data_IF_686240169847
#
_entry.id   IF_686240169847
#
_cell.length_a   1.000
_cell.length_b   1.000
_cell.length_c   1.000
_cell.angle_alpha   90.00
_cell.angle_beta   90.00
_cell.angle_gamma   90.00
#
_symmetry.space_group_name_H-M   'P 1'
#
loop_
_entity.id
_entity.type
_entity.pdbx_description
1 polymer ?
#
# COMPACT_ATOMS: atom_id res chain seq x y z
N UNK A 1 -11.43 -32.47 17.96
CA UNK A 1 -11.18 -33.93 18.43
C UNK A 1 -11.77 -34.75 17.40
N UNK A 2 -12.21 -35.10 16.55
CA UNK A 2 -13.15 -36.42 16.26
C UNK A 2 -12.30 -37.51 14.74
N UNK A 3 -11.94 -38.06 15.91
CA UNK A 3 -10.78 -39.36 14.93
C UNK A 3 -12.30 -40.11 14.51
N UNK A 4 -12.45 -39.50 12.90
CA UNK A 4 -12.61 -41.31 11.98
C UNK A 4 -11.88 -42.13 11.62
N UNK A 5 -11.75 -43.36 12.56
CA UNK A 5 -11.13 -44.59 12.26
C UNK A 5 -11.95 -45.18 11.10
N UNK A 6 -11.31 -44.79 10.06
CA UNK A 6 -11.52 -45.86 8.28
C UNK A 6 -10.94 -46.86 8.90
N UNK A 7 -12.11 -48.04 9.03
CA UNK A 7 -11.62 -49.28 8.65
C UNK A 7 -11.09 -49.70 7.37
N UNK A 8 -9.54 -49.68 7.19
CA UNK A 8 -9.10 -50.38 6.56
C UNK A 8 -9.44 -51.88 6.23
N UNK A 9 -10.59 -51.94 5.60
CA UNK A 9 -10.06 -53.75 4.87
C UNK A 9 -9.42 -53.90 4.30
N UNK A 10 -9.15 -55.38 4.54
CA UNK A 10 -7.85 -55.86 3.86
C UNK A 10 -7.97 -56.14 2.63
N UNK A 11 -7.46 -55.12 1.86
CA UNK A 11 -8.03 -55.17 -0.17
C UNK A 11 -6.73 -56.58 -0.20
N UNK A 12 -6.62 -57.53 0.31
CA UNK A 12 -6.29 -59.27 -0.18
C UNK A 12 -7.51 -60.16 0.13
N UNK A 13 -8.13 -59.69 0.70
CA UNK A 13 -9.49 -60.64 0.99
C UNK A 13 -9.91 -60.93 -0.09
N UNK A 14 -10.58 -59.96 -0.98
CA UNK A 14 -11.53 -59.98 -1.75
C UNK A 14 -10.63 -61.34 -3.86
N UNK A 15 -8.98 -61.54 -3.19
CA UNK A 15 -8.17 -61.81 -4.41
C UNK A 15 -8.04 -62.78 -3.65
N UNK A 16 -7.98 -63.42 -2.76
CA UNK A 16 -8.15 -64.52 -2.17
C UNK A 16 -9.02 -65.41 -2.03
N UNK A 17 -10.30 -65.08 -1.90
CA UNK A 17 -11.66 -65.14 -2.06
C UNK A 17 -12.09 -65.64 -3.97
N UNK A 18 -11.38 -64.88 -4.39
CA UNK A 18 -11.56 -65.23 -6.06
C UNK A 18 -10.66 -66.22 -6.35
N UNK A 19 -9.06 -66.04 -5.89
CA UNK A 19 -8.53 -67.81 -6.19
C UNK A 19 -9.07 -68.87 -5.71
N UNK A 20 -9.39 -68.81 -4.55
CA UNK A 20 -10.14 -69.88 -4.15
C UNK A 20 -11.49 -70.39 -4.87
N UNK A 21 -12.39 -69.61 -5.39
CA UNK A 21 -13.34 -69.88 -6.68
C UNK A 21 -12.73 -70.37 -7.38
N UNK A 22 -11.59 -69.91 -8.28
CA UNK A 22 -11.06 -70.65 -9.48
C UNK A 22 -10.32 -71.81 -9.09
N UNK A 23 -9.79 -71.84 -8.27
CA UNK A 23 -9.12 -73.36 -7.80
C UNK A 23 -10.17 -74.44 -7.48
N UNK A 24 -11.23 -73.93 -7.14
CA UNK A 24 -12.32 -75.00 -6.90
C UNK A 24 -12.67 -75.34 -8.01
N UNK A 25 -13.58 -74.68 -8.82
CA UNK A 25 -14.19 -74.29 -10.52
C UNK A 25 -13.14 -75.34 -10.89
N UNK A 26 -11.67 -75.82 -11.11
CA UNK A 26 -10.64 -75.93 -11.43
C UNK A 26 -10.84 -78.06 -11.36
N UNK A 27 -10.52 -78.05 -10.01
CA UNK A 27 -10.80 -79.05 -9.33
C UNK A 27 -12.27 -80.20 -9.43
N UNK A 28 -13.12 -79.21 -9.96
CA UNK A 28 -14.21 -80.23 -10.14
C UNK A 28 -14.36 -79.96 -11.67
N UNK A 29 -13.58 -79.33 -12.44
CA UNK A 29 -13.69 -79.70 -14.08
C UNK A 29 -12.43 -80.78 -13.93
N UNK A 30 -11.53 -80.94 -13.63
CA UNK A 30 -10.94 -82.17 -13.50
C UNK A 30 -11.67 -83.42 -12.70
N UNK A 31 -12.43 -83.85 -11.79
CA UNK A 31 -13.29 -84.40 -11.38
C UNK A 31 -14.09 -85.19 -12.20
N UNK A 32 -15.18 -84.25 -12.84
CA UNK A 32 -16.03 -83.99 -13.91
C UNK A 32 -15.91 -85.18 -15.15
N UNK A 33 -14.13 -84.47 -15.71
CA UNK A 33 -13.64 -84.90 -16.89
C UNK A 33 -13.07 -86.35 -16.65
N UNK A 34 -12.42 -86.62 -15.14
CA UNK A 34 -12.20 -88.29 -15.15
C UNK A 34 -13.32 -88.86 -14.72
N UNK A 35 -14.30 -88.90 -14.55
CA UNK A 35 -15.98 -89.77 -14.39
C UNK A 35 -16.52 -89.74 -15.24
N UNK A 36 -16.64 -89.01 -16.53
CA UNK A 36 -18.00 -88.83 -17.30
C UNK A 36 -17.55 -89.03 -18.25
N UNK A 37 -16.26 -88.45 -18.81
CA UNK A 37 -15.88 -88.95 -20.13
C UNK A 37 -14.75 -90.65 -20.18
N UNK A 38 -15.43 -91.43 -21.11
CA UNK A 38 -14.08 -92.59 -21.18
C UNK A 38 -13.44 -92.16 -22.38
N UNK A 39 -11.70 -92.94 -21.97
CA UNK A 39 -11.01 -92.99 -22.96
C UNK A 39 -9.57 -92.69 -22.45
N UNK A 40 -8.48 -92.37 -23.37
CA UNK A 40 -6.85 -92.03 -23.18
C UNK A 40 -7.21 -90.48 -22.70
N UNK A 41 -5.65 -90.54 -21.72
CA UNK A 41 -5.78 -88.94 -21.75
C UNK A 41 -5.20 -88.29 -23.36
N UNK A 42 -5.16 -88.99 -24.13
CA UNK A 42 -4.91 -88.36 -25.40
C UNK A 42 -6.10 -87.48 -26.09
N UNK A 43 -7.16 -88.16 -26.13
CA UNK A 43 -8.37 -88.36 -26.76
C UNK A 43 -9.09 -86.71 -26.09
N UNK A 44 -9.12 -86.83 -24.67
CA UNK A 44 -9.65 -85.97 -24.08
C UNK A 44 -8.63 -84.50 -23.99
N UNK A 45 -7.58 -85.04 -24.34
CA UNK A 45 -6.72 -83.49 -24.84
C UNK A 45 -6.98 -82.76 -25.66
N UNK A 46 -7.35 -83.64 -26.82
CA UNK A 46 -8.30 -83.34 -28.17
C UNK A 46 -9.47 -82.34 -27.81
N UNK A 47 -9.95 -82.75 -26.97
CA UNK A 47 -10.98 -81.73 -26.95
C UNK A 47 -11.01 -80.66 -25.58
N UNK A 48 -10.08 -80.84 -24.73
CA UNK A 48 -9.18 -79.41 -24.78
C UNK A 48 -9.13 -78.37 -25.48
N UNK A 49 -8.44 -78.90 -26.57
CA UNK A 49 -7.28 -78.16 -27.13
C UNK A 49 -8.77 -77.32 -28.44
N UNK A 50 -9.93 -78.22 -28.55
CA UNK A 50 -11.22 -77.15 -29.00
C UNK A 50 -11.59 -76.10 -28.48
N UNK A 51 -11.02 -76.07 -27.04
CA UNK A 51 -11.55 -75.02 -26.29
C UNK A 51 -10.49 -74.14 -26.14
N UNK A 52 -9.59 -73.88 -27.03
CA UNK A 52 -7.79 -73.26 -27.67
C UNK A 52 -8.82 -71.54 -28.34
N UNK A 53 -9.91 -71.81 -29.05
CA UNK A 53 -10.42 -71.16 -30.12
C UNK A 53 -10.96 -69.87 -29.02
N UNK A 54 -11.76 -70.90 -28.17
CA UNK A 54 -12.52 -70.19 -27.06
C UNK A 54 -11.84 -69.17 -26.28
N UNK A 55 -11.01 -69.63 -25.16
CA UNK A 55 -9.74 -69.32 -24.86
C UNK A 55 -9.28 -67.93 -25.55
N UNK A 56 -8.69 -68.19 -26.55
CA UNK A 56 -8.15 -66.88 -27.08
C UNK A 56 -9.26 -66.05 -27.57
N UNK A 57 -10.43 -66.31 -28.52
CA UNK A 57 -11.34 -64.94 -28.18
C UNK A 57 -11.53 -64.47 -27.21
N UNK A 58 -11.88 -65.03 -25.68
CA UNK A 58 -11.84 -64.07 -24.23
C UNK A 58 -10.62 -63.35 -23.93
N UNK A 59 -9.01 -63.61 -24.55
CA UNK A 59 -8.10 -63.00 -24.39
C UNK A 59 -8.02 -62.18 -25.05
N UNK A 60 -8.52 -62.06 -26.33
CA UNK A 60 -8.33 -60.45 -27.33
C UNK A 60 -9.34 -60.11 -26.46
N UNK A 61 -10.46 -60.00 -26.07
CA UNK A 61 -11.42 -59.42 -25.65
C UNK A 61 -11.13 -58.84 -24.81
N UNK A 62 -10.57 -59.16 -23.87
CA UNK A 62 -10.29 -58.93 -22.21
C UNK A 62 -9.31 -57.91 -22.80
N UNK A 63 -8.31 -58.07 -23.78
CA UNK A 63 -7.40 -57.07 -23.92
C UNK A 63 -7.83 -55.96 -24.80
N UNK A 64 -8.95 -56.27 -25.67
CA UNK A 64 -9.45 -55.10 -26.36
C UNK A 64 -10.17 -53.98 -25.03
N UNK A 65 -10.69 -54.43 -24.22
CA UNK A 65 -11.60 -53.90 -23.04
C UNK A 65 -9.97 -53.61 -22.76
N UNK A 66 -9.12 -53.80 -22.12
CA UNK A 66 -7.60 -53.57 -21.14
C UNK A 66 -7.55 -52.02 -22.28
N UNK A 67 -7.73 -52.15 -23.81
CA UNK A 67 -7.35 -51.20 -24.63
C UNK A 67 -7.92 -49.86 -24.47
N UNK A 68 -9.51 -50.56 -24.65
CA UNK A 68 -10.25 -49.53 -24.43
C UNK A 68 -9.97 -48.41 -23.09
N UNK A 69 -10.08 -48.93 -22.13
CA UNK A 69 -9.78 -48.47 -20.95
C UNK A 69 -8.87 -47.08 -21.04
N UNK A 70 -7.93 -47.92 -21.09
CA UNK A 70 -6.42 -47.18 -21.27
C UNK A 70 -6.79 -45.57 -22.39
N UNK A 71 -7.62 -45.75 -23.73
CA UNK A 71 -7.33 -44.64 -24.52
C UNK A 71 -8.39 -43.92 -23.51
N UNK A 72 -9.47 -44.52 -22.66
CA UNK A 72 -10.39 -43.55 -22.20
C UNK A 72 -9.77 -43.06 -20.61
N UNK A 73 -8.96 -43.49 -19.82
CA UNK A 73 -7.83 -42.98 -18.87
C UNK A 73 -6.82 -42.24 -19.66
N UNK A 74 -6.33 -42.19 -20.33
CA UNK A 74 -6.05 -41.14 -21.26
C UNK A 74 -6.30 -39.58 -21.43
N UNK A 75 -7.93 -39.76 -22.16
CA UNK A 75 -8.56 -38.87 -22.42
C UNK A 75 -8.75 -38.14 -21.27
N UNK A 76 -9.06 -38.68 -19.89
CA UNK A 76 -9.42 -38.08 -18.58
C UNK A 76 -7.97 -37.39 -18.00
N UNK A 77 -7.25 -38.21 -17.85
CA UNK A 77 -5.71 -37.28 -17.62
C UNK A 77 -5.49 -35.99 -18.63
N UNK A 78 -5.42 -36.14 -20.22
CA UNK A 78 -5.81 -34.81 -20.69
C UNK A 78 -6.56 -33.64 -19.99
N UNK A 79 -7.59 -34.37 -20.05
CA UNK A 79 -8.42 -33.10 -19.11
C UNK A 79 -8.10 -32.94 -17.81
N UNK A 80 -7.98 -33.41 -16.97
CA UNK A 80 -7.06 -33.40 -15.78
C UNK A 80 -5.85 -32.37 -15.96
N UNK A 81 -5.34 -32.29 -17.18
CA UNK A 81 -4.07 -31.92 -17.26
C UNK A 81 -4.42 -30.29 -17.83
N UNK A 82 -4.96 -29.91 -18.83
CA UNK A 82 -5.94 -28.98 -19.14
C UNK A 82 -6.75 -28.14 -18.12
N UNK A 83 -7.21 -28.51 -17.06
CA UNK A 83 -7.58 -27.83 -15.97
C UNK A 83 -6.79 -27.78 -15.04
N UNK A 84 -5.63 -28.45 -14.46
CA UNK A 84 -4.59 -27.85 -14.36
C UNK A 84 -3.85 -26.79 -14.60
N UNK A 85 -3.68 -26.79 -15.92
CA UNK A 85 -2.83 -25.47 -16.54
C UNK A 85 -3.78 -24.56 -16.68
N UNK A 86 -5.70 -24.40 -16.59
CA UNK A 86 -5.94 -23.27 -16.60
C UNK A 86 -6.11 -22.63 -15.16
N UNK A 87 -6.10 -23.74 -14.13
CA UNK A 87 -5.99 -23.35 -12.78
C UNK A 87 -4.80 -22.47 -12.27
N UNK A 88 -3.63 -22.67 -12.47
CA UNK A 88 -2.70 -22.59 -12.87
C UNK A 88 -1.99 -20.80 -13.37
N UNK A 89 -3.28 -20.54 -14.49
CA UNK A 89 -3.30 -19.38 -15.22
C UNK A 89 -3.79 -18.44 -14.02
N UNK A 90 -5.13 -19.20 -13.94
CA UNK A 90 -5.79 -17.96 -13.20
C UNK A 90 -5.20 -17.45 -11.71
N UNK A 91 -5.12 -18.41 -11.17
CA UNK A 91 -3.79 -18.21 -9.99
C UNK A 91 -2.97 -17.15 -10.00
N UNK A 92 -2.17 -17.41 -11.15
CA UNK A 92 -1.32 -16.42 -11.71
C UNK A 92 -2.18 -14.66 -12.05
N UNK A 93 -3.01 -14.83 -12.75
CA UNK A 93 -3.56 -13.90 -12.92
C UNK A 93 -3.73 -12.91 -11.36
N UNK A 94 -4.71 -14.34 -10.86
CA UNK A 94 -5.50 -13.62 -9.29
C UNK A 94 -3.93 -12.90 -8.47
N UNK A 95 -3.03 -13.24 -8.45
CA UNK A 95 -1.52 -13.06 -7.74
C UNK A 95 -1.15 -11.34 -8.53
N UNK A 96 -0.81 -11.67 -10.15
CA UNK A 96 -0.42 -10.47 -10.61
C UNK A 96 -1.70 -9.19 -10.14
N UNK A 97 -3.02 -9.57 -10.02
CA UNK A 97 -3.75 -8.55 -9.86
C UNK A 97 -3.88 -8.08 -8.37
N UNK A 98 -3.76 -9.08 -7.18
CA UNK A 98 -3.17 -8.53 -5.80
C UNK A 98 -2.10 -7.92 -6.03
N UNK A 99 -0.85 -8.15 -6.53
CA UNK A 99 0.42 -7.06 -6.40
C UNK A 99 -0.06 -6.10 -6.66
N UNK A 100 -0.67 -6.19 -8.00
CA UNK A 100 -0.97 -4.25 -8.69
C UNK A 100 -1.81 -3.78 -7.67
N UNK A 101 -2.69 -4.61 -6.90
CA UNK A 101 -3.58 -3.88 -6.02
C UNK A 101 -3.04 -4.00 -5.03
N UNK A 102 -2.17 -4.15 -4.45
CA UNK A 102 -1.38 -3.81 -3.06
C UNK A 102 -0.36 -2.51 -3.05
N UNK A 103 -0.19 -2.69 -4.55
CA UNK A 103 1.10 -1.47 -4.83
C UNK A 103 0.53 -0.53 -5.12
N UNK A 104 -1.16 0.17 -5.65
CA UNK A 104 -1.79 1.10 -5.65
C UNK A 104 -2.28 1.46 -4.65
N UNK A 105 -2.83 0.36 -3.21
CA UNK A 105 -2.90 0.89 -2.07
C UNK A 105 -1.61 1.59 -1.09
N UNK A 106 -0.34 0.65 -1.59
CA UNK A 106 0.89 1.41 -1.29
C UNK A 106 0.89 2.53 -1.09
N UNK A 107 0.83 3.43 -2.52
CA UNK A 107 0.92 4.79 -3.29
C UNK A 107 0.04 5.65 -2.63
N UNK A 108 -1.60 4.85 -2.57
CA UNK A 108 -2.68 5.35 -1.71
C UNK A 108 -1.98 6.11 -0.25
N UNK A 109 -1.87 4.81 0.51
CA UNK A 109 -1.03 4.91 1.67
C UNK A 109 -0.26 6.23 1.77
N UNK A 110 0.97 5.99 1.08
CA UNK A 110 1.79 7.01 1.12
C UNK A 110 1.21 8.26 0.92
N UNK A 111 0.66 8.34 0.00
CA UNK A 111 -0.22 10.27 -0.41
C UNK A 111 -0.76 10.53 0.80
N UNK A 112 -1.26 9.29 1.45
CA UNK A 112 -2.48 9.91 2.47
C UNK A 112 -1.68 10.11 3.87
N UNK A 113 -0.19 9.33 4.33
CA UNK A 113 -0.07 9.81 5.26
C UNK A 113 1.44 10.72 5.09
N UNK A 114 1.87 10.83 3.99
CA UNK A 114 3.23 11.69 3.30
C UNK A 114 3.38 13.01 4.15
N UNK A 115 4.18 13.72 5.27
CA UNK A 115 4.40 14.93 5.37
C UNK A 115 4.22 15.96 4.06
N UNK A 116 3.85 17.15 4.55
CA UNK A 116 3.66 18.32 3.61
C UNK A 116 4.36 19.38 4.42
N UNK A 117 5.35 19.37 3.95
CA UNK A 117 6.03 20.50 4.43
C UNK A 117 5.26 21.69 3.00
N UNK A 118 4.97 22.90 3.56
CA UNK A 118 4.47 24.24 2.97
C UNK A 118 4.69 25.58 3.55
N UNK A 119 5.87 25.76 2.56
CA UNK A 119 5.47 27.37 2.58
C UNK A 119 4.71 28.46 2.45
N UNK A 120 4.29 29.33 2.99
CA UNK A 120 3.32 30.29 2.89
C UNK A 120 3.13 31.99 3.34
N UNK A 121 3.25 32.67 2.55
CA UNK A 121 3.13 34.13 3.03
C UNK A 121 1.65 34.05 4.00
N UNK A 122 1.71 34.84 4.98
CA UNK A 122 0.80 35.72 5.69
C UNK A 122 0.86 37.30 6.05
N UNK A 123 -0.01 37.66 6.08
CA UNK A 123 -0.20 39.37 6.56
C UNK A 123 -0.54 39.20 7.76
N UNK A 124 0.43 39.47 8.91
CA UNK A 124 -0.28 39.63 10.68
C UNK A 124 -0.07 41.33 10.80
N UNK A 125 -0.29 41.30 11.92
CA UNK A 125 -0.56 42.92 12.61
C UNK A 125 -0.07 44.33 12.06
N UNK A 126 -1.43 45.12 11.48
CA UNK A 126 -0.30 46.18 10.59
C UNK A 126 0.45 46.30 9.46
N UNK A 127 0.31 45.22 8.41
CA UNK A 127 1.17 44.94 7.51
C UNK A 127 2.07 43.88 7.57
N UNK A 128 2.59 43.35 8.52
CA UNK A 128 4.33 42.54 8.72
C UNK A 128 3.76 41.58 8.23
N UNK A 129 4.58 40.82 6.68
CA UNK A 129 4.59 40.09 5.98
C UNK A 129 5.14 38.87 6.62
N UNK A 130 5.15 37.75 7.26
CA UNK A 130 5.70 36.52 7.75
C UNK A 130 5.90 35.43 6.83
N UNK A 131 6.43 34.86 6.93
CA UNK A 131 6.63 33.39 6.41
C UNK A 131 6.32 32.21 7.06
N UNK A 132 5.60 31.59 6.94
CA UNK A 132 5.06 30.25 7.76
C UNK A 132 5.62 29.34 7.06
N UNK A 133 6.10 28.48 7.26
CA UNK A 133 6.28 26.79 7.28
C UNK A 133 5.71 25.90 7.95
N UNK A 134 4.66 24.95 7.59
CA UNK A 134 4.05 23.89 8.35
C UNK A 134 4.01 22.78 7.43
N UNK A 135 4.02 21.88 8.39
CA UNK A 135 3.71 20.55 8.26
C UNK A 135 2.35 19.71 8.11
N UNK A 136 1.45 20.64 6.98
CA UNK A 136 0.23 19.90 7.13
C UNK A 136 -0.39 18.67 6.92
N UNK A 137 0.37 17.81 6.69
CA UNK A 137 0.48 16.11 6.59
C UNK A 137 0.02 15.67 8.11
N UNK A 138 -0.24 14.29 7.87
CA UNK A 138 -0.49 13.60 8.99
C UNK A 138 0.37 12.62 10.18
N UNK A 139 1.53 13.01 9.30
CA UNK A 139 2.73 12.38 10.33
C UNK A 139 4.03 13.29 10.21
N UNK A 140 4.71 13.22 11.00
CA UNK A 140 6.36 14.04 11.55
C UNK A 140 7.13 13.99 9.98
N UNK A 141 7.79 14.67 9.43
CA UNK A 141 8.70 14.71 8.71
C UNK A 141 10.33 14.86 9.64
N UNK A 142 10.61 13.79 8.95
CA UNK A 142 11.74 13.65 10.26
C UNK A 142 13.76 14.51 9.13
N UNK A 143 14.69 14.46 9.44
CA UNK A 143 15.83 14.77 8.98
C UNK A 143 15.06 16.06 8.31
N UNK A 144 14.63 16.95 8.39
CA UNK A 144 14.12 18.17 7.65
C UNK A 144 15.30 19.26 7.84
N UNK A 145 15.76 19.48 6.25
CA UNK A 145 16.38 20.60 5.66
C UNK A 145 15.84 21.68 5.60
N UNK A 146 15.84 22.99 5.86
CA UNK A 146 15.26 23.85 5.01
C UNK A 146 16.70 24.92 3.76
N UNK A 147 16.02 25.37 3.29
CA UNK A 147 16.99 26.16 1.93
C UNK A 147 15.74 27.31 1.46
N UNK A 148 17.26 28.05 1.01
CA UNK A 148 16.15 29.51 0.79
C UNK A 148 17.26 29.95 -0.74
N UNK A 149 16.65 30.27 -1.85
CA UNK A 149 17.77 31.33 -2.46
C UNK A 149 17.31 32.67 -2.45
N UNK A 150 16.71 33.31 -1.28
CA UNK A 150 16.51 34.57 -1.16
C UNK A 150 17.06 35.00 0.40
N UNK A 151 17.77 35.69 1.08
CA UNK A 151 17.91 35.97 2.27
C UNK A 151 17.16 37.42 2.55
N UNK A 152 16.03 36.92 3.26
CA UNK A 152 15.25 38.49 3.80
C UNK A 152 16.13 38.97 4.89
N UNK A 153 16.80 39.94 4.63
CA UNK A 153 16.99 40.72 6.39
C UNK A 153 16.02 41.96 6.70
N UNK A 154 15.59 41.43 7.98
CA UNK A 154 14.33 42.06 8.80
C UNK A 154 14.94 43.59 8.84
N UNK A 155 14.00 44.59 8.01
CA UNK A 155 14.40 46.13 8.51
C UNK A 155 13.68 46.21 9.70
N UNK A 156 14.70 46.26 10.32
CA UNK A 156 14.13 46.60 11.78
C UNK A 156 12.86 47.97 11.82
N UNK A 157 11.66 47.59 12.64
CA UNK A 157 10.64 48.39 12.86
C UNK A 157 11.05 49.91 12.69
N UNK A 158 9.51 50.43 12.31
CA UNK A 158 10.18 52.11 12.36
C UNK A 158 11.21 52.88 12.79
N UNK A 159 11.83 53.38 12.28
CA UNK A 159 13.17 53.82 12.60
C UNK A 159 14.73 53.73 13.02
N UNK A 160 14.46 52.04 13.23
CA UNK A 160 15.85 51.08 13.41
C UNK A 160 16.14 50.87 12.05
N UNK A 161 17.86 51.55 11.56
CA UNK A 161 18.59 51.06 10.52
C UNK A 161 18.82 49.51 11.37
N UNK A 162 19.17 48.69 10.22
CA UNK A 162 19.46 47.33 10.66
C UNK A 162 20.89 47.43 11.30
N UNK A 163 21.58 47.12 12.39
CA UNK A 163 22.34 46.80 12.43
C UNK A 163 23.04 45.58 12.08
N UNK A 164 23.83 45.92 11.00
CA UNK A 164 24.16 44.58 10.06
C UNK A 164 24.37 43.53 10.54
N UNK A 165 24.05 42.10 9.89
CA UNK A 165 24.10 40.86 10.19
C UNK A 165 23.29 39.90 11.21
N UNK A 166 22.19 40.73 11.39
CA UNK A 166 21.54 40.19 12.60
C UNK A 166 20.20 39.98 12.19
N UNK A 167 19.54 39.03 12.03
CA UNK A 167 18.52 38.46 11.30
C UNK A 167 17.82 38.34 9.93
N UNK A 168 19.01 37.43 8.87
CA UNK A 168 18.57 36.96 7.85
C UNK A 168 18.05 35.29 7.81
N UNK A 169 16.93 35.33 6.89
CA UNK A 169 16.18 33.85 7.30
C UNK A 169 17.44 32.64 7.10
N UNK A 170 18.27 32.63 6.45
CA UNK A 170 19.36 31.77 5.90
C UNK A 170 19.97 31.54 7.58
N UNK A 171 20.25 32.11 8.79
CA UNK A 171 20.93 32.55 9.72
C UNK A 171 20.08 32.06 10.75
N UNK A 172 18.98 31.78 10.66
CA UNK A 172 17.86 31.16 11.65
C UNK A 172 18.46 29.66 11.41
N UNK A 173 18.02 29.06 12.95
CA UNK A 173 18.42 27.73 13.66
C UNK A 173 17.83 26.75 12.23
N UNK A 174 16.79 26.66 12.26
CA UNK A 174 15.97 26.16 10.55
C UNK A 174 16.78 25.81 9.65
N UNK A 175 17.35 27.01 8.70
CA UNK A 175 18.00 27.02 7.74
C UNK A 175 19.30 26.48 7.63
N UNK A 176 19.77 26.71 8.98
CA UNK A 176 21.11 26.04 9.06
C UNK A 176 21.40 25.07 10.12
N UNK A 177 20.33 23.95 10.71
CA UNK A 177 20.20 22.71 11.11
C UNK A 177 19.81 21.92 10.39
N UNK A 178 19.56 20.78 10.41
CA UNK A 178 19.06 19.81 10.25
C UNK A 178 17.97 19.41 11.46
N UNK A 179 16.60 19.60 11.21
CA UNK A 179 15.68 18.82 12.25
C UNK A 179 15.50 17.90 12.39
N UNK A 180 15.57 16.91 13.76
CA UNK A 180 15.11 15.99 13.38
C UNK A 180 13.82 15.18 13.32
N UNK A 181 13.02 15.95 14.07
CA UNK A 181 11.42 15.70 13.96
C UNK A 181 11.11 16.71 13.74
N UNK A 182 9.90 17.07 12.49
CA UNK A 182 9.02 18.07 12.81
C UNK A 182 7.56 17.46 12.36
N UNK A 183 6.46 17.81 13.58
CA UNK A 183 5.67 17.48 13.92
C UNK A 183 5.03 17.37 13.08
N UNK A 184 3.36 16.75 12.73
CA UNK A 184 1.95 17.09 12.08
C UNK A 184 1.63 18.64 12.90
N UNK A 185 1.30 19.66 12.18
CA UNK A 185 0.81 20.76 12.43
C UNK A 185 2.15 21.75 13.48
N UNK A 186 3.03 21.43 13.19
CA UNK A 186 4.03 22.51 13.74
C UNK A 186 4.10 22.94 12.74
N UNK A 187 4.09 24.93 12.91
CA UNK A 187 4.61 25.92 12.50
C UNK A 187 5.90 26.44 12.73
N UNK A 188 6.78 27.03 11.79
CA UNK A 188 7.94 27.90 12.14
C UNK A 188 7.73 29.23 11.26
N UNK A 189 7.54 29.88 12.16
CA UNK A 189 7.78 31.44 11.77
C UNK A 189 8.62 32.69 11.68
N UNK A 190 8.80 32.93 10.85
CA UNK A 190 9.44 34.02 9.86
C UNK A 190 9.05 35.78 10.20
N UNK A 191 9.65 36.80 10.75
CA UNK A 191 8.73 38.17 9.87
C UNK A 191 10.14 38.36 9.06
N UNK A 192 9.44 38.83 7.44
CA UNK A 192 10.35 38.96 6.41
C UNK A 192 10.33 40.13 5.84
N UNK A 193 9.03 40.83 6.22
CA UNK A 193 8.37 42.15 5.52
C UNK A 193 7.64 42.90 6.75
N UNK A 194 7.78 44.50 5.84
CA UNK A 194 6.47 45.38 6.73
C UNK A 194 6.03 45.68 5.52
N UNK A 195 4.64 45.65 5.38
CA UNK A 195 3.82 46.23 3.83
C UNK A 195 3.95 47.57 3.44
N UNK A 196 4.73 48.65 4.16
CA UNK A 196 4.66 49.79 3.61
C UNK A 196 6.36 50.01 2.29
N UNK A 197 7.35 48.90 2.99
CA UNK A 197 8.37 48.04 2.19
C UNK A 197 8.21 47.68 0.95
N UNK A 198 7.04 46.69 0.37
CA UNK A 198 6.83 46.04 -0.53
C UNK A 198 6.44 46.56 -1.51
N UNK A 199 7.36 47.90 -2.09
CA UNK A 199 6.97 48.63 -3.20
C UNK A 199 8.20 48.86 -4.08
N UNK A 200 8.16 48.12 -5.21
CA UNK A 200 9.43 48.41 -6.12
C UNK A 200 10.23 49.59 -6.16
N UNK A 201 9.12 50.86 -5.67
CA UNK A 201 10.30 52.17 -5.81
C UNK A 201 11.22 52.57 -4.24
N UNK A 202 11.14 51.38 -3.47
CA UNK A 202 11.90 51.30 -2.33
C UNK A 202 13.40 50.80 -2.53
N UNK A 203 14.37 52.07 -2.53
CA UNK A 203 15.90 51.40 -2.55
C UNK A 203 16.66 50.82 -2.20
N UNK A 204 15.86 49.76 -0.66
CA UNK A 204 15.73 49.11 -0.12
C UNK A 204 15.43 47.45 -0.04
N UNK A 205 14.16 47.64 -1.16
CA UNK A 205 13.57 46.26 -1.24
C UNK A 205 13.89 46.53 -3.03
N UNK A 206 14.60 46.90 -4.05
CA UNK A 206 15.30 46.80 -5.19
C UNK A 206 16.08 45.86 -5.13
N UNK A 207 16.75 45.78 -3.84
CA UNK A 207 17.82 44.49 -3.59
C UNK A 207 17.33 43.18 -3.37
N UNK A 208 15.85 42.82 -3.35
CA UNK A 208 15.28 41.87 -2.97
C UNK A 208 14.52 41.59 -3.85
N UNK A 209 14.49 40.44 -4.49
CA UNK A 209 13.76 39.24 -5.82
C UNK A 209 12.24 39.72 -5.22
N UNK A 210 11.36 40.13 -5.91
CA UNK A 210 9.82 39.75 -5.59
C UNK A 210 9.37 38.03 -5.56
N UNK A 211 9.56 37.27 -6.11
CA UNK A 211 10.19 36.01 -6.05
C UNK A 211 11.22 35.38 -5.64
N UNK A 212 10.91 34.56 -4.33
CA UNK A 212 11.94 33.38 -3.91
C UNK A 212 11.06 31.90 -3.76
N UNK A 213 12.13 31.42 -3.29
CA UNK A 213 12.17 30.39 -3.15
C UNK A 213 12.04 29.15 -1.54
N UNK A 214 11.17 28.63 -0.95
CA UNK A 214 11.73 27.75 -0.21
C UNK A 214 11.67 25.96 -0.70
N UNK A 215 13.10 25.67 -0.52
CA UNK A 215 13.18 24.02 -0.16
C UNK A 215 13.04 23.64 1.49
N UNK A 216 11.91 22.35 1.66
CA UNK A 216 11.90 21.40 2.59
C UNK A 216 12.50 20.05 1.88
N UNK A 217 13.84 19.63 2.43
CA UNK A 217 14.08 18.35 2.33
C UNK A 217 14.15 17.54 3.26
N UNK A 218 13.40 16.49 3.18
CA UNK A 218 12.83 15.86 4.77
C UNK A 218 12.82 14.19 4.17
N UNK A 219 12.98 13.47 5.31
CA UNK A 219 12.82 12.09 4.74
C UNK A 219 11.18 11.33 5.85
N UNK A 220 10.52 10.02 5.30
CA UNK A 220 9.68 9.46 5.62
C UNK A 220 9.51 8.16 5.56
N UNK A 221 8.90 7.15 6.65
CA UNK A 221 8.84 5.76 6.12
C UNK A 221 10.34 4.86 6.50
N UNK A 222 11.04 5.71 6.41
CA UNK A 222 12.14 4.56 5.67
C UNK A 222 12.97 4.82 4.13
N UNK A 223 11.79 6.02 3.17
CA UNK A 223 12.29 6.43 2.28
C UNK A 223 13.54 7.08 1.64
N UNK A 224 13.68 7.41 0.49
CA UNK A 224 14.50 8.40 0.10
C UNK A 224 13.93 9.80 0.52
N UNK A 225 15.11 10.50 0.61
CA UNK A 225 15.04 12.19 0.93
C UNK A 225 14.07 12.69 -0.05
N UNK A 226 12.43 13.19 0.23
CA UNK A 226 11.86 13.98 -0.31
C UNK A 226 11.89 15.21 -0.32
N UNK A 227 11.86 15.76 -1.49
CA UNK A 227 11.98 17.64 -1.40
C UNK A 227 11.39 17.94 -2.04
N UNK A 228 10.17 18.94 -1.15
CA UNK A 228 9.18 19.97 -1.67
C UNK A 228 10.27 21.36 -2.09
N UNK A 229 9.46 21.95 -3.12
CA UNK A 229 9.73 23.09 -3.69
C UNK A 229 8.40 24.21 -3.26
N UNK A 230 8.73 25.17 -2.84
CA UNK A 230 7.33 26.69 -3.12
C UNK A 230 8.19 27.67 -3.21
N UNK A 231 7.34 27.84 -4.49
CA UNK A 231 7.76 29.16 -5.15
C UNK A 231 6.88 30.49 -4.50
N UNK A 232 7.40 31.42 -3.79
CA UNK A 232 6.77 32.26 -3.12
C UNK A 232 6.44 33.39 -4.23
N UNK A 233 6.01 33.87 -4.64
CA UNK A 233 5.70 35.73 -5.57
C UNK A 233 4.72 36.68 -4.57
N UNK A 234 5.58 37.55 -4.02
CA UNK A 234 5.19 38.74 -3.42
C UNK A 234 4.64 39.75 -3.89
N UNK A 235 4.04 39.40 -5.57
CA UNK A 235 3.68 40.33 -5.89
C UNK A 235 2.19 40.52 -6.25
N UNK A 236 2.01 39.22 -5.39
CA UNK A 236 -0.11 38.65 -5.37
C UNK A 236 -0.19 39.52 -4.47
N UNK A 237 0.24 40.50 -3.50
CA UNK A 237 -0.14 41.43 -2.76
C UNK A 237 0.47 42.53 -2.81
N UNK A 238 0.34 43.43 -4.02
CA UNK A 238 1.02 44.87 -4.13
C UNK A 238 -0.28 45.39 -4.08
N UNK A 239 -1.60 44.91 -4.64
CA UNK A 239 -2.50 45.47 -4.74
C UNK A 239 -3.75 45.32 -3.87
N UNK A 240 -3.36 44.20 -3.13
CA UNK A 240 -4.25 43.34 -2.27
C UNK A 240 -4.30 43.44 -0.79
N UNK A 241 -4.09 44.87 -0.23
CA UNK A 241 -3.72 45.61 0.55
C UNK A 241 -5.30 46.13 1.70
N UNK A 242 -5.91 45.86 0.86
CA UNK A 242 -7.51 46.67 1.58
C UNK A 242 -8.29 46.35 2.28
N UNK A 243 -8.52 45.09 2.36
CA UNK A 243 -10.20 44.70 3.38
C UNK A 243 -9.62 43.96 4.82
N UNK A 244 -8.00 43.40 4.80
CA UNK A 244 -8.15 42.59 6.00
C UNK A 244 -7.56 43.08 7.22
N UNK A 245 -7.03 44.13 7.16
CA UNK A 245 -6.79 44.80 8.35
C UNK A 245 -7.99 45.72 9.07
N UNK A 246 -9.31 45.54 8.92
CA UNK A 246 -10.68 45.96 9.02
C UNK A 246 -10.93 45.26 10.07
N UNK A 247 -10.59 43.90 10.05
CA UNK A 247 -11.30 42.64 10.80
C UNK A 247 -10.52 42.91 12.31
N UNK A 248 -8.86 43.03 12.29
CA UNK A 248 -8.21 42.55 13.50
C UNK A 248 -8.13 43.84 14.33
N UNK A 249 -8.62 45.26 13.50
CA UNK A 249 -8.86 46.18 14.73
C UNK A 249 -10.16 46.62 14.81
N UNK A 250 -11.28 45.59 14.24
CA UNK A 250 -12.61 45.35 14.97
C UNK A 250 -12.34 44.31 16.41
N UNK A 251 -11.39 43.62 16.24
CA UNK A 251 -11.22 42.60 17.47
C UNK A 251 -10.80 43.15 18.64
N UNK A 252 -9.63 44.15 17.95
CA UNK A 252 -8.80 44.66 18.90
C UNK A 252 -9.58 45.71 19.62
N UNK A 253 -10.14 46.40 19.04
CA UNK A 253 -11.64 47.46 20.08
C UNK A 253 -12.47 46.68 21.05
N UNK A 254 -12.73 45.56 20.09
CA UNK A 254 -14.21 44.43 20.70
C UNK A 254 -12.89 44.32 21.99
N UNK A 255 -11.89 43.74 22.13
CA UNK A 255 -10.71 43.17 23.56
C UNK A 255 -10.66 44.33 23.73
N UNK A 256 -10.45 45.66 24.33
CA UNK A 256 -10.16 47.37 24.75
C UNK A 256 -11.69 47.52 25.24
N UNK A 257 -12.73 47.22 24.93
CA UNK A 257 -13.97 47.41 25.34
C UNK A 257 -14.42 46.65 25.98
N UNK A 258 -13.81 45.39 26.19
CA UNK A 258 -14.43 44.50 27.89
C UNK A 258 -13.70 44.33 28.21
N UNK A 259 -12.31 44.83 28.55
CA UNK A 259 -10.80 45.33 29.55
C UNK A 259 -11.99 46.65 30.30
N UNK A 260 -12.13 47.13 29.24
CA UNK A 260 -12.63 48.75 29.79
C UNK A 260 -14.19 48.31 31.14
N UNK A 261 -14.93 47.68 30.26
CA UNK A 261 -16.16 47.04 30.97
C UNK A 261 -15.57 46.30 32.01
N UNK A 262 -14.99 45.48 32.37
CA UNK A 262 -14.44 44.74 33.55
C UNK A 262 -14.00 45.69 34.91
N UNK A 263 -12.71 46.61 34.31
CA UNK A 263 -12.44 47.31 35.06
C UNK A 263 -13.28 48.36 35.69
N UNK A 264 -14.39 48.90 35.22
CA UNK A 264 -15.75 49.48 35.60
C UNK A 264 -16.68 48.84 36.41
N UNK A 265 -16.80 47.55 36.28
CA UNK A 265 -17.44 46.63 37.08
C UNK A 265 -16.57 46.44 38.45
N UNK A 266 -15.24 45.86 38.37
CA UNK A 266 -14.71 46.13 39.00
C UNK A 266 -14.45 47.29 40.34
N UNK A 267 -14.28 48.44 39.72
CA UNK A 267 -15.08 49.95 40.52
C UNK A 267 -16.35 49.82 40.94
N UNK A 268 -17.03 49.36 40.75
CA UNK A 268 -18.31 49.73 40.87
C UNK A 268 -18.92 48.47 42.24
N UNK A 269 -17.83 47.47 42.22
CA UNK A 269 -17.96 46.21 43.08
C UNK A 269 -17.39 46.77 44.54
N UNK A 270 -16.22 46.97 43.87
CA UNK A 270 -15.34 47.68 44.88
C UNK A 270 -16.02 48.90 46.18
N UNK A 271 -17.06 49.51 45.51
CA UNK A 271 -17.35 50.84 46.49
C UNK A 271 -19.24 50.18 46.84
N UNK A 272 -19.26 48.98 46.86
CA UNK A 272 -20.25 48.48 47.28
C UNK A 272 -19.74 47.56 49.13
#
# INVERSE_FOLDING_TARGET
>A
MLSTKRKQGSFWQPLFATLGVVGVLYLIAIIVISNFIPGSWEERGTIGDSFGIVNSVFTALAFAAVVVSLWYQRKELQSTLEEVQASERSHSESLRAQEKAIEALKEQTVALYRPYIVARMEIRESAKFSLIIENTGRTAAKKLRLQTDLDFVYPGGFGYKVQSDQGKLSEAYAFNNEIDTFAPGQKLFYHIAIGGYIREEDPDFQNHSPRFTIEAIYSFDGDERTKEVTVIDLRTFYDGFVDELRSDKALENISKHIESIDQTLKSKLAKL
#
